data_IF_448370102372
#
_entry.id   IF_448370102372
#
_cell.length_a   1.000
_cell.length_b   1.000
_cell.length_c   1.000
_cell.angle_alpha   90.00
_cell.angle_beta   90.00
_cell.angle_gamma   90.00
#
_symmetry.space_group_name_H-M   'P 1'
#
loop_
_entity.id
_entity.type
_entity.pdbx_description
1 polymer ?
#
# COMPACT_ATOMS: atom_id res chain seq x y z
N UNK A 1 3.59 -8.86 9.67
CA UNK A 1 5.32 -8.21 9.75
C UNK A 1 5.37 -7.72 8.05
N UNK A 2 5.36 -6.23 7.87
CA UNK A 2 5.78 -6.04 7.10
C UNK A 2 7.19 -6.07 6.15
N UNK A 3 7.11 -6.64 5.08
CA UNK A 3 8.37 -6.85 3.93
C UNK A 3 8.40 -6.16 3.08
N UNK A 4 9.57 -5.22 2.43
CA UNK A 4 9.47 -4.34 1.64
C UNK A 4 10.63 -5.12 0.52
N UNK A 5 10.10 -5.38 -0.52
CA UNK A 5 11.49 -5.51 -1.85
C UNK A 5 11.54 -3.78 -2.56
N UNK A 6 12.46 -3.60 -2.58
CA UNK A 6 12.94 -2.30 -3.41
C UNK A 6 13.39 -2.77 -5.22
N UNK A 7 13.06 -2.39 -5.99
CA UNK A 7 13.03 -2.01 -7.60
C UNK A 7 12.37 -2.88 -7.83
N UNK A 8 12.92 -3.90 -8.94
CA UNK A 8 12.59 -4.78 -9.79
C UNK A 8 11.53 -6.17 -9.37
N UNK A 9 11.10 -6.55 -9.49
CA UNK A 9 10.19 -7.89 -9.02
C UNK A 9 9.27 -8.28 -10.05
N UNK A 10 9.21 -9.94 -10.22
CA UNK A 10 8.84 -10.56 -11.20
C UNK A 10 7.19 -10.84 -11.01
N UNK A 11 7.25 -11.31 -9.65
CA UNK A 11 6.04 -11.80 -9.29
C UNK A 11 4.92 -10.52 -8.64
N UNK A 12 5.25 -9.61 -8.88
CA UNK A 12 5.03 -8.13 -8.42
C UNK A 12 3.31 -7.56 -9.34
N UNK A 13 2.54 -7.54 -8.85
CA UNK A 13 1.24 -6.92 -9.59
C UNK A 13 1.71 -5.39 -9.66
N UNK A 14 1.94 -4.71 -11.00
CA UNK A 14 2.70 -3.53 -11.36
C UNK A 14 1.45 -2.80 -11.14
N UNK A 15 0.58 -3.26 -12.20
CA UNK A 15 -1.15 -2.47 -12.52
C UNK A 15 -1.99 -2.64 -11.48
N UNK A 16 -2.46 -1.89 -10.28
CA UNK A 16 -2.73 -2.02 -9.18
C UNK A 16 -4.57 -2.12 -9.39
N UNK A 17 -4.18 -0.89 -10.35
CA UNK A 17 -6.20 -0.20 -10.78
C UNK A 17 -6.52 -1.09 -11.60
N UNK A 18 -6.34 -1.71 -12.41
CA UNK A 18 -6.32 -2.99 -13.56
C UNK A 18 -6.70 -4.19 -12.35
N UNK A 19 -5.64 -4.51 -11.80
CA UNK A 19 -6.30 -5.50 -10.83
C UNK A 19 -7.29 -5.19 -10.25
N UNK A 20 -7.40 -4.85 -8.64
CA UNK A 20 -8.58 -4.32 -8.20
C UNK A 20 -9.99 -4.16 -9.36
N UNK A 21 -9.84 -3.68 -10.16
CA UNK A 21 -11.29 -3.37 -10.87
C UNK A 21 -11.47 -4.60 -11.51
N UNK A 22 -10.78 -5.88 -11.99
CA UNK A 22 -11.52 -7.31 -11.50
C UNK A 22 -10.99 -8.42 -10.89
N UNK A 23 -10.93 -8.18 -9.55
CA UNK A 23 -10.72 -8.89 -8.32
C UNK A 23 -11.17 -8.47 -7.14
N UNK A 24 -11.66 -7.20 -6.94
CA UNK A 24 -12.26 -6.57 -5.40
C UNK A 24 -13.63 -7.56 -5.07
N UNK A 25 -13.43 -7.80 -3.83
CA UNK A 25 -15.02 -7.98 -3.42
C UNK A 25 -15.45 -7.34 -3.04
N UNK A 26 -17.59 -7.17 -2.81
CA UNK A 26 -17.58 -6.37 -1.88
C UNK A 26 -17.72 -6.26 -0.65
N UNK A 27 -17.07 -7.93 -0.19
CA UNK A 27 -16.75 -7.72 1.44
C UNK A 27 -16.08 -6.85 2.30
N UNK A 28 -15.00 -6.56 1.27
CA UNK A 28 -13.43 -5.92 1.61
C UNK A 28 -14.34 -4.40 2.49
N UNK A 29 -15.16 -3.63 1.97
CA UNK A 29 -15.60 -2.85 1.98
C UNK A 29 -16.44 -2.55 3.39
N UNK A 30 -16.62 -4.00 4.27
CA UNK A 30 -17.10 -4.14 5.20
C UNK A 30 -16.65 -3.89 6.50
N UNK A 31 -15.14 -3.92 6.28
CA UNK A 31 -14.37 -4.21 7.57
C UNK A 31 -14.34 -2.75 8.43
N UNK A 32 -14.30 -2.62 9.16
CA UNK A 32 -13.58 -1.13 9.39
C UNK A 32 -12.48 -0.24 9.58
N UNK A 33 -11.39 -1.38 9.33
CA UNK A 33 -10.15 -1.28 8.53
C UNK A 33 -10.56 -0.54 7.21
N UNK A 34 -10.96 -1.16 6.36
CA UNK A 34 -11.44 -0.47 5.05
C UNK A 34 -11.93 0.83 4.77
N UNK A 35 -12.91 0.97 5.81
CA UNK A 35 -13.68 1.77 5.63
C UNK A 35 -13.07 3.02 6.54
N UNK A 36 -12.05 3.20 7.49
CA UNK A 36 -10.80 3.92 7.89
C UNK A 36 -10.30 4.38 6.94
N UNK A 37 -9.10 3.34 6.06
CA UNK A 37 -8.56 3.83 4.66
C UNK A 37 -9.21 4.66 3.65
N UNK A 38 -10.54 4.08 3.48
CA UNK A 38 -10.96 4.76 2.40
C UNK A 38 -11.33 6.24 2.73
N UNK A 39 -11.30 6.64 4.02
CA UNK A 39 -12.08 7.89 4.57
C UNK A 39 -10.50 8.87 4.56
N UNK A 40 -9.55 8.08 4.94
CA UNK A 40 -8.18 9.03 5.85
C UNK A 40 -7.32 9.10 4.57
N UNK A 41 -7.94 8.24 3.43
CA UNK A 41 -6.38 8.65 1.97
C UNK A 41 -6.99 9.34 1.11
N UNK A 42 -9.06 9.06 0.77
CA UNK A 42 -9.86 9.62 0.09
C UNK A 42 -10.72 10.62 0.58
N UNK A 43 -10.87 11.34 1.35
CA UNK A 43 -11.41 11.84 2.22
C UNK A 43 -13.02 11.32 2.04
N UNK A 44 -13.34 9.81 1.78
CA UNK A 44 -14.49 9.23 1.06
C UNK A 44 -15.29 8.41 1.94
N UNK A 45 -16.79 8.15 2.35
CA UNK A 45 -17.44 7.63 3.13
C UNK A 45 -17.77 6.23 2.38
N UNK A 46 -17.77 5.46 3.36
CA UNK A 46 -18.68 4.20 2.59
C UNK A 46 -19.86 4.13 2.77
N UNK A 47 -20.87 4.23 2.11
CA UNK A 47 -21.97 3.89 2.40
C UNK A 47 -22.99 2.58 2.29
N UNK A 48 -22.43 1.45 1.31
CA UNK A 48 -22.66 0.31 1.00
C UNK A 48 -21.06 -0.34 0.59
N UNK A 49 -20.61 -1.68 0.26
CA UNK A 49 -20.07 -2.49 0.03
C UNK A 49 -19.66 -1.99 -1.94
N UNK A 50 -21.20 -1.17 -2.56
CA UNK A 50 -20.60 -1.29 -3.87
C UNK A 50 -21.15 0.30 -3.89
N UNK A 51 -20.97 1.26 -2.94
CA UNK A 51 -21.41 2.94 -3.04
C UNK A 51 -20.52 3.26 -1.82
N UNK A 52 -19.57 4.18 -2.34
CA UNK A 52 -18.93 5.21 -2.07
C UNK A 52 -19.08 6.69 -2.11
N UNK A 53 -19.64 7.27 -1.21
CA UNK A 53 -19.92 9.00 -0.82
C UNK A 53 -18.08 9.44 -1.00
N UNK A 54 -18.15 10.31 -2.49
CA UNK A 54 -16.69 10.67 -2.45
C UNK A 54 -17.21 12.34 -2.57
N UNK A 55 -16.86 13.33 -1.94
CA UNK A 55 -16.73 14.35 -1.28
C UNK A 55 -16.55 15.55 -2.50
N UNK A 56 -15.91 15.31 -3.75
CA UNK A 56 -15.87 15.28 -4.79
C UNK A 56 -16.90 15.40 -6.15
N UNK A 57 -16.90 14.04 -6.65
CA UNK A 57 -17.44 12.71 -7.71
C UNK A 57 -18.99 12.69 -7.24
N UNK A 58 -19.28 12.79 -6.01
CA UNK A 58 -20.41 12.27 -5.32
C UNK A 58 -20.55 10.62 -4.84
N UNK A 59 -21.39 10.30 -5.40
CA UNK A 59 -21.84 8.56 -5.49
C UNK A 59 -20.71 8.16 -6.09
N UNK A 60 -20.28 7.07 -6.11
CA UNK A 60 -19.10 6.41 -7.11
C UNK A 60 -18.92 4.98 -6.08
N UNK A 61 -19.15 4.10 -7.30
CA UNK A 61 -18.57 2.62 -6.93
C UNK A 61 -17.15 2.68 -6.51
N UNK A 62 -16.41 1.51 -6.05
CA UNK A 62 -15.23 1.13 -5.54
C UNK A 62 -14.17 1.52 -6.53
N UNK A 63 -14.32 1.08 -7.49
CA UNK A 63 -13.48 1.35 -9.19
C UNK A 63 -13.09 2.55 -9.34
N UNK A 64 -13.62 3.66 -8.58
CA UNK A 64 -13.93 5.17 -8.90
C UNK A 64 -12.24 5.60 -7.59
N UNK A 65 -12.37 5.25 -6.72
CA UNK A 65 -11.53 5.18 -5.58
C UNK A 65 -10.18 5.50 -6.30
N UNK A 66 -9.08 6.02 -5.64
CA UNK A 66 -7.84 6.47 -5.89
C UNK A 66 -6.93 4.95 -5.77
N UNK A 67 -6.18 5.42 -6.60
CA UNK A 67 -5.19 4.12 -7.08
C UNK A 67 -4.53 4.15 -4.91
N UNK A 68 -4.45 4.48 -4.57
CA UNK A 68 -3.74 4.35 -3.19
C UNK A 68 -4.46 3.59 -1.89
N UNK A 69 -6.22 4.37 -2.16
CA UNK A 69 -6.94 3.35 -1.76
C UNK A 69 -7.29 1.99 -2.25
N UNK A 70 -7.06 1.70 -3.21
CA UNK A 70 -7.29 0.39 -4.28
C UNK A 70 -6.31 -0.50 -3.59
N UNK A 71 -4.58 0.41 -3.79
CA UNK A 71 -3.95 -0.60 -3.62
C UNK A 71 -3.51 -1.16 -2.44
N UNK A 72 -3.97 -0.59 -0.87
CA UNK A 72 -4.35 -0.80 0.47
C UNK A 72 -4.84 -2.04 0.45
N UNK A 73 -6.40 -1.28 -0.21
CA UNK A 73 -7.22 -2.76 -0.14
C UNK A 73 -6.85 -4.39 -0.26
N UNK A 74 -6.07 -4.18 -1.44
CA UNK A 74 -5.49 -5.27 -2.52
C UNK A 74 -4.40 -5.84 -1.13
N UNK A 75 -3.10 -4.78 -0.82
CA UNK A 75 -2.34 -5.36 -0.05
C UNK A 75 -3.30 -6.09 1.29
N UNK A 76 -3.99 -5.47 2.01
CA UNK A 76 -5.07 -6.00 3.54
C UNK A 76 -5.80 -7.27 2.79
N UNK A 77 -6.50 -7.42 1.71
CA UNK A 77 -7.11 -8.56 1.50
C UNK A 77 -6.77 -10.26 0.72
N UNK A 78 -5.66 -9.54 0.16
CA UNK A 78 -4.58 -10.62 -0.94
C UNK A 78 -3.23 -10.71 0.08
N UNK A 79 -3.21 -10.93 0.85
CA UNK A 79 -1.68 -10.77 1.56
C UNK A 79 -0.82 -11.51 1.05
N UNK A 80 -0.90 -12.79 0.54
CA UNK A 80 0.08 -13.31 -0.01
C UNK A 80 0.91 -12.97 -1.68
N UNK A 81 -0.16 -12.02 -2.27
CA UNK A 81 0.15 -10.97 -3.32
C UNK A 81 1.54 -10.02 -3.26
N UNK A 82 2.21 -9.65 -3.69
CA UNK A 82 2.93 -9.08 -3.88
C UNK A 82 2.55 -7.65 -4.88
N UNK A 83 2.05 -6.44 -4.29
CA UNK A 83 1.30 -5.50 -4.98
C UNK A 83 3.00 -4.30 -4.88
N UNK A 84 2.72 -3.47 -6.15
CA UNK A 84 2.99 -2.62 -6.43
C UNK A 84 2.71 -1.11 -5.79
N UNK A 85 3.11 -0.81 -4.49
CA UNK A 85 2.59 0.21 -3.47
C UNK A 85 3.25 1.55 -4.02
N UNK A 86 3.96 1.79 -5.14
CA UNK A 86 4.76 2.71 -5.63
C UNK A 86 3.73 3.69 -5.98
N UNK A 87 2.27 3.13 -6.04
CA UNK A 87 1.22 4.23 -6.69
C UNK A 87 0.60 4.92 -5.89
N UNK A 88 0.54 4.37 -4.40
CA UNK A 88 0.86 5.22 -2.79
C UNK A 88 1.48 6.50 -2.54
N UNK A 89 0.60 7.43 -2.49
CA UNK A 89 1.75 8.60 -1.52
C UNK A 89 1.45 8.71 -0.01
N UNK A 90 1.97 9.47 0.06
CA UNK A 90 2.73 10.03 1.96
C UNK A 90 1.20 9.57 2.79
N UNK A 91 0.18 9.60 2.25
CA UNK A 91 -0.89 9.12 3.08
C UNK A 91 -1.55 7.81 3.59
N UNK A 92 -0.96 7.23 2.40
CA UNK A 92 -0.92 5.84 2.51
C UNK A 92 0.21 5.09 3.52
N UNK A 93 1.20 5.48 3.82
CA UNK A 93 2.19 4.78 4.36
C UNK A 93 1.81 4.22 5.79
N UNK A 94 0.89 5.42 6.71
CA UNK A 94 0.83 4.51 8.07
C UNK A 94 -0.22 3.00 8.26
N UNK A 95 -1.19 3.26 7.09
CA UNK A 95 -1.93 1.73 6.44
C UNK A 95 -1.18 1.13 6.19
N UNK A 96 -0.24 1.04 5.36
CA UNK A 96 0.98 0.13 5.12
C UNK A 96 1.45 -0.87 6.26
N UNK A 97 2.18 0.39 7.19
CA UNK A 97 2.29 -0.30 8.72
C UNK A 97 1.35 -0.46 9.33
N UNK A 98 0.08 -0.57 9.40
CA UNK A 98 -1.22 -0.71 10.16
C UNK A 98 -1.57 -2.42 9.48
N UNK A 99 -1.45 -1.96 8.61
CA UNK A 99 -1.40 -3.46 7.63
C UNK A 99 -0.48 -4.76 8.19
N UNK A 100 0.68 -4.30 8.60
CA UNK A 100 1.75 -5.10 8.38
C UNK A 100 1.83 -5.27 10.02
N UNK A 101 1.64 -4.76 10.91
CA UNK A 101 1.13 -5.20 12.18
C UNK A 101 0.39 -6.22 12.50
N UNK A 102 -0.89 -5.97 11.37
CA UNK A 102 -2.00 -7.69 11.35
C UNK A 102 -1.41 -8.03 10.54
N UNK A 103 -0.85 -8.63 9.44
CA UNK A 103 -0.87 -9.48 8.40
C UNK A 103 0.61 -9.57 8.34
N UNK A 104 0.71 -10.78 7.76
CA UNK A 104 2.28 -10.80 6.61
C UNK A 104 2.41 -10.38 5.09
N UNK A 105 2.42 -9.17 5.24
CA UNK A 105 2.75 -9.39 3.67
C UNK A 105 3.94 -7.95 2.88
N UNK A 106 4.16 -8.93 1.86
CA UNK A 106 4.94 -8.33 0.95
C UNK A 106 4.60 -7.30 0.39
N UNK A 107 5.33 -6.16 0.37
CA UNK A 107 5.10 -4.90 -0.98
C UNK A 107 6.55 -4.31 -1.62
N UNK A 108 5.99 -4.05 -2.99
CA UNK A 108 7.14 -3.50 -3.63
C UNK A 108 6.86 -1.92 -4.04
N UNK A 109 8.34 -1.92 -3.60
CA UNK A 109 8.76 -0.29 -3.71
C UNK A 109 9.31 0.46 -5.29
N UNK A 110 9.24 1.02 -5.70
CA UNK A 110 10.18 1.95 -6.86
C UNK A 110 10.72 2.65 -6.73
N UNK A 111 10.24 3.56 -5.42
CA UNK A 111 10.54 5.35 -4.51
C UNK A 111 10.64 4.96 -3.35
N UNK A 112 11.59 5.86 -2.62
CA UNK A 112 11.77 5.84 -1.62
C UNK A 112 10.08 6.13 -0.90
N UNK A 113 9.55 5.52 0.08
CA UNK A 113 8.48 6.27 0.92
C UNK A 113 8.88 6.84 1.75
N UNK A 114 7.90 7.84 2.07
CA UNK A 114 8.39 8.46 3.71
C UNK A 114 7.35 7.52 4.71
N UNK A 115 8.17 7.11 5.57
CA UNK A 115 6.98 6.25 6.73
C UNK A 115 7.14 7.16 8.00
N UNK A 116 7.33 8.52 8.26
CA UNK A 116 7.40 9.26 9.09
C UNK A 116 8.74 9.38 10.15
N UNK A 117 9.49 10.73 9.54
CA UNK A 117 10.64 10.61 10.56
C UNK A 117 10.76 10.28 11.89
N UNK A 118 9.67 10.54 12.71
CA UNK A 118 9.38 9.97 14.29
C UNK A 118 9.08 9.11 14.24
N UNK A 119 8.26 8.18 13.37
CA UNK A 119 7.68 6.64 13.31
C UNK A 119 8.32 5.96 13.67
N UNK A 120 8.27 4.71 14.90
CA UNK A 120 8.55 3.60 15.00
C UNK A 120 8.01 2.69 14.54
N UNK A 121 8.71 1.78 13.61
CA UNK A 121 8.13 0.52 12.83
C UNK A 121 9.40 -0.41 13.32
N UNK A 122 8.94 -1.73 12.23
CA UNK A 122 9.66 -3.01 12.07
C UNK A 122 9.19 -3.59 10.82
N UNK A 123 10.71 -3.11 9.56
CA UNK A 123 10.21 -3.52 8.54
C UNK A 123 11.47 -4.44 8.00
N UNK A 124 11.02 -5.71 7.35
CA UNK A 124 11.95 -6.49 6.67
C UNK A 124 11.96 -6.34 5.27
N UNK A 125 13.43 -5.84 4.54
CA UNK A 125 14.00 -5.64 3.80
C UNK A 125 14.42 -6.43 2.65
N UNK A 126 13.36 -7.06 1.87
CA UNK A 126 14.06 -8.32 1.57
C UNK A 126 14.95 -8.73 0.57
N UNK A 127 15.36 -7.32 -0.07
CA UNK A 127 16.59 -7.42 -0.92
C UNK A 127 17.73 -8.20 -0.35
N UNK A 128 18.61 -7.68 0.84
CA UNK A 128 19.50 -7.87 1.26
C UNK A 128 19.15 -8.85 2.86
N UNK A 129 17.51 -8.94 3.45
CA UNK A 129 17.40 -9.58 4.31
C UNK A 129 17.29 -8.37 5.80
N UNK A 130 17.54 -7.27 4.86
CA UNK A 130 18.26 -6.26 6.80
C UNK A 130 16.41 -6.04 7.49
N UNK A 131 16.30 -5.94 9.22
CA UNK A 131 15.72 -5.24 9.32
C UNK A 131 15.71 -3.95 10.27
N UNK A 132 14.76 -2.82 9.93
CA UNK A 132 15.09 -1.88 9.96
C UNK A 132 13.60 -1.18 11.44
N UNK A 133 14.37 -0.16 12.11
CA UNK A 133 13.09 0.11 12.89
C UNK A 133 12.81 1.79 12.95
N UNK A 134 13.64 2.63 11.58
CA UNK A 134 13.27 3.94 12.03
C UNK A 134 13.27 4.36 10.23
N UNK A 135 13.01 5.20 9.70
CA UNK A 135 13.93 5.92 8.76
C UNK A 135 15.18 6.52 8.51
N UNK A 136 16.40 6.51 9.37
CA UNK A 136 17.32 7.08 9.47
C UNK A 136 18.30 5.55 9.07
N UNK A 137 17.48 4.13 9.60
CA UNK A 137 18.15 3.17 9.25
C UNK A 137 17.73 2.88 7.99
N UNK A 138 16.40 2.59 7.45
CA UNK A 138 15.78 2.70 6.03
C UNK A 138 16.50 3.54 4.59
N UNK A 139 16.59 4.90 5.08
CA UNK A 139 16.81 5.78 3.52
C UNK A 139 18.58 5.13 2.96
N UNK A 140 19.56 4.74 3.78
CA UNK A 140 20.57 4.04 3.80
C UNK A 140 20.63 2.51 2.54
N UNK A 141 19.52 2.09 2.88
CA UNK A 141 19.28 0.71 2.75
C UNK A 141 18.57 0.57 1.32
N UNK A 142 17.38 1.43 1.90
CA UNK A 142 16.14 1.64 -0.11
C UNK A 142 17.20 2.53 -0.61
N UNK A 143 17.98 3.40 -0.53
CA UNK A 143 18.98 4.03 -1.36
C UNK A 143 19.90 3.47 -2.23
N UNK A 144 20.27 2.73 -1.62
CA UNK A 144 21.58 1.46 -2.38
C UNK A 144 20.18 0.98 -3.28
N UNK A 145 19.49 -0.08 -2.98
CA UNK A 145 18.89 -0.90 -4.13
C UNK A 145 17.90 0.08 -4.93
N UNK A 146 17.35 0.84 -4.67
CA UNK A 146 16.58 1.73 -5.64
C UNK A 146 17.43 2.39 -6.82
N UNK A 147 19.24 2.97 -6.27
CA UNK A 147 20.47 3.33 -7.48
C UNK A 147 20.86 1.88 -8.08
N UNK A 148 20.40 0.73 -7.89
CA UNK A 148 20.76 -0.22 -8.29
C UNK A 148 19.91 -0.78 -9.51
N UNK A 149 18.81 -0.38 -9.45
CA UNK A 149 17.28 -0.37 -10.44
C UNK A 149 17.96 0.25 -11.70
N UNK A 150 18.02 -0.41 -12.95
CA UNK A 150 18.24 -0.22 -14.38
C UNK A 150 17.45 1.07 -14.43
N UNK A 151 17.54 2.37 -15.09
CA UNK A 151 16.77 2.99 -15.19
C UNK A 151 16.65 2.78 -17.28
N UNK A 152 14.85 2.38 -17.03
CA UNK A 152 14.52 2.57 -18.48
C UNK A 152 14.27 3.51 -19.05
#
# INVERSE_FOLDING_TARGET
>A
MLTIIYGDESNCVYNTNVYFKNTYEPEWFETELAKQIVREVDDSEVLSSECIQSPVLGQIPPERLSGGVKTLLLILNEPEKIFNASTCGDNCAKWILEIGKREDVTINLRHMMDFGKDTVFEIKIKNGGEIVHSMKELIPIASKYLNEMKQE
#
